data_IF_901704941552
#
_entry.id   IF_901704941552
#
_cell.length_a   1.000
_cell.length_b   1.000
_cell.length_c   1.000
_cell.angle_alpha   90.00
_cell.angle_beta   90.00
_cell.angle_gamma   90.00
#
_symmetry.space_group_name_H-M   'P 1'
#
loop_
_entity.id
_entity.type
_entity.pdbx_description
1 polymer ?
#
# COMPACT_ATOMS: atom_id res chain seq x y z
N UNK A 1 -14.36 -18.69 -15.20
CA UNK A 1 -13.26 -19.00 -13.74
C UNK A 1 -12.23 -17.93 -13.39
N UNK A 2 -12.61 -16.54 -12.64
CA UNK A 2 -11.92 -15.75 -12.26
C UNK A 2 -10.70 -16.17 -11.45
N UNK A 3 -9.70 -16.16 -12.19
CA UNK A 3 -8.11 -16.12 -12.08
C UNK A 3 -7.25 -15.37 -11.24
N UNK A 4 -7.46 -15.70 -10.15
CA UNK A 4 -6.83 -14.89 -8.90
C UNK A 4 -5.45 -15.06 -8.80
N UNK A 5 -4.93 -14.24 -8.03
CA UNK A 5 -3.46 -14.09 -7.21
C UNK A 5 -3.28 -13.62 -6.22
N UNK A 6 -2.34 -14.64 -5.27
CA UNK A 6 -2.11 -14.32 -4.05
C UNK A 6 -0.88 -12.87 -3.70
N UNK A 7 -1.34 -11.63 -3.21
CA UNK A 7 -0.40 -11.04 -3.05
C UNK A 7 0.25 -11.13 -1.61
N UNK A 8 1.45 -11.00 -1.26
CA UNK A 8 2.70 -11.21 -0.53
C UNK A 8 3.22 -9.96 -0.13
N UNK A 9 3.47 -9.23 1.11
CA UNK A 9 4.16 -8.49 1.59
C UNK A 9 5.27 -8.79 1.26
N UNK A 10 5.93 -7.64 1.06
CA UNK A 10 7.82 -7.38 0.31
C UNK A 10 8.41 -7.90 1.34
N UNK A 11 8.13 -7.13 2.78
CA UNK A 11 9.21 -6.86 3.86
C UNK A 11 8.87 -8.08 4.09
N UNK A 12 8.08 -8.87 5.02
CA UNK A 12 7.51 -9.83 5.66
C UNK A 12 6.82 -10.80 5.06
N UNK A 13 7.02 -11.18 3.70
CA UNK A 13 6.85 -12.21 3.15
C UNK A 13 5.27 -13.17 3.41
N UNK A 14 4.60 -12.38 4.09
CA UNK A 14 3.08 -12.67 4.59
C UNK A 14 2.47 -12.83 3.38
N UNK A 15 0.90 -13.41 3.42
CA UNK A 15 -0.09 -13.19 2.40
C UNK A 15 -0.58 -12.10 3.07
N UNK A 16 -1.50 -11.06 2.25
CA UNK A 16 -2.12 -9.98 2.75
C UNK A 16 -3.18 -10.05 2.08
N UNK A 17 -3.65 -10.64 0.95
CA UNK A 17 -4.86 -10.47 0.20
C UNK A 17 -4.24 -11.37 -1.07
N UNK A 18 -5.39 -11.29 -1.89
CA UNK A 18 -5.68 -11.85 -3.44
C UNK A 18 -6.44 -10.51 -3.94
N UNK A 19 -5.34 -10.36 -5.56
CA UNK A 19 -6.22 -9.78 -6.70
C UNK A 19 -6.45 -10.44 -7.86
N UNK A 20 -6.93 -9.76 -8.78
CA UNK A 20 -7.69 -10.65 -9.76
C UNK A 20 -5.91 -10.64 -10.77
N UNK A 21 -5.86 -12.01 -11.71
CA UNK A 21 -4.53 -12.06 -11.96
C UNK A 21 -4.26 -10.59 -13.34
N UNK A 22 -5.37 -10.16 -13.69
CA UNK A 22 -4.85 -8.68 -14.48
C UNK A 22 -4.62 -7.41 -13.81
N UNK A 23 -4.70 -7.81 -12.20
CA UNK A 23 -4.21 -6.44 -11.53
C UNK A 23 -2.57 -6.66 -11.14
N UNK A 24 -2.31 -5.60 -10.98
CA UNK A 24 -0.93 -4.79 -10.99
C UNK A 24 -0.86 -4.46 -9.25
N UNK A 25 -0.07 -4.62 -8.80
CA UNK A 25 0.33 -4.13 -7.27
C UNK A 25 1.64 -4.03 -6.91
N UNK A 26 2.20 -2.84 -6.98
CA UNK A 26 3.71 -2.15 -6.85
C UNK A 26 3.86 -2.06 -4.99
N UNK A 27 5.03 -2.92 -4.68
CA UNK A 27 5.16 -2.31 -3.19
C UNK A 27 4.07 -3.17 -1.79
N UNK A 28 3.86 -4.27 -2.31
CA UNK A 28 2.91 -4.84 -1.49
C UNK A 28 3.45 -4.44 0.16
N UNK A 29 2.36 -3.62 0.75
CA UNK A 29 2.94 -3.89 2.09
C UNK A 29 1.77 -4.63 3.15
N UNK A 30 1.76 -4.93 4.27
CA UNK A 30 1.01 -5.82 5.18
C UNK A 30 0.38 -4.45 6.24
N UNK A 31 -0.64 -4.49 6.82
CA UNK A 31 -0.79 -3.70 7.57
C UNK A 31 -0.01 -3.34 8.53
N UNK A 32 0.93 -4.12 9.19
CA UNK A 32 1.91 -3.69 10.04
C UNK A 32 3.35 -3.07 9.24
N UNK A 33 3.55 -3.44 8.38
CA UNK A 33 4.92 -3.01 7.88
C UNK A 33 4.39 -1.41 6.88
N UNK A 34 3.03 -1.09 6.47
CA UNK A 34 2.78 -0.59 5.93
C UNK A 34 2.24 1.09 6.91
N UNK A 35 2.24 0.76 8.85
CA UNK A 35 2.20 1.19 9.70
C UNK A 35 3.85 1.69 9.83
N UNK A 36 4.70 1.12 9.60
CA UNK A 36 6.34 1.64 9.52
C UNK A 36 6.40 2.68 8.50
N UNK A 37 5.77 2.86 7.37
CA UNK A 37 6.25 3.37 6.65
C UNK A 37 5.14 4.47 6.29
N UNK A 38 3.75 4.63 7.04
CA UNK A 38 3.08 5.70 7.53
C UNK A 38 3.72 7.07 7.67
N UNK A 39 4.76 6.66 8.69
CA UNK A 39 5.73 8.14 9.26
C UNK A 39 6.80 8.99 8.01
N UNK A 40 6.41 8.24 6.71
CA UNK A 40 7.24 9.21 5.67
C UNK A 40 6.48 9.48 5.04
N UNK A 41 5.26 9.25 4.67
CA UNK A 41 3.71 10.17 3.84
C UNK A 41 3.09 11.58 4.50
N UNK A 42 3.42 11.26 5.51
CA UNK A 42 2.37 12.56 6.21
C UNK A 42 3.65 13.74 5.79
N UNK A 43 4.16 14.03 5.17
CA UNK A 43 4.77 15.28 4.36
C UNK A 43 4.36 15.52 3.39
N UNK A 44 3.36 15.49 2.53
CA UNK A 44 2.33 15.84 1.52
C UNK A 44 1.43 17.31 2.48
N UNK A 45 2.42 18.65 2.42
CA UNK A 45 2.48 19.85 2.51
C UNK A 45 1.39 19.96 2.20
N UNK A 46 -0.08 20.07 3.05
CA UNK A 46 -1.41 21.70 2.77
C UNK A 46 -0.64 22.32 3.10
N UNK A 47 -0.14 23.17 1.71
CA UNK A 47 0.05 24.42 2.36
C UNK A 47 -0.96 25.14 1.80
N UNK A 48 -1.84 25.50 3.02
CA UNK A 48 -3.33 26.09 3.01
C UNK A 48 -2.82 28.00 2.80
N UNK A 49 -3.03 27.89 1.54
CA UNK A 49 -2.80 29.39 1.53
C UNK A 49 -4.00 30.29 2.03
N UNK A 50 -3.60 30.67 3.19
CA UNK A 50 -4.51 31.68 4.07
C UNK A 50 -4.60 32.91 2.90
N UNK A 51 -5.71 32.95 2.11
CA UNK A 51 -5.96 34.09 1.61
C UNK A 51 -6.69 35.19 2.73
N UNK A 52 -6.22 36.28 2.82
CA UNK A 52 -6.84 37.05 3.77
C UNK A 52 -7.57 38.35 2.81
#
# INVERSE_FOLDING_TARGET
>A
MYDTKIVICINCKKPIGEIELDSTMDNPLCGQCALEESFSMTKSRIKIAQVM
#
